data_IF_173260721610
#
_entry.id   IF_173260721610
#
_cell.length_a   1.000
_cell.length_b   1.000
_cell.length_c   1.000
_cell.angle_alpha   90.00
_cell.angle_beta   90.00
_cell.angle_gamma   90.00
#
_symmetry.space_group_name_H-M   'P 1'
#
loop_
_entity.id
_entity.type
_entity.pdbx_description
1 polymer ?
#
# COMPACT_ATOMS: atom_id res chain seq x y z
N UNK A 1 -21.30 7.68 -22.59
CA UNK A 1 -20.47 7.84 -21.14
C UNK A 1 -19.11 8.76 -21.24
N UNK A 2 -18.62 9.66 -21.27
CA UNK A 2 -16.66 9.66 -21.32
C UNK A 2 -16.67 8.86 -21.02
N UNK A 3 -15.22 8.25 -21.79
CA UNK A 3 -13.97 7.42 -21.06
C UNK A 3 -13.46 8.67 -19.83
N UNK A 4 -13.50 7.09 -18.95
CA UNK A 4 -12.84 7.49 -17.73
C UNK A 4 -11.11 8.34 -17.73
N UNK A 5 -10.57 9.34 -17.61
CA UNK A 5 -9.79 9.55 -17.71
C UNK A 5 -8.82 9.41 -16.61
N UNK A 6 -7.10 8.55 -16.43
CA UNK A 6 -6.41 8.45 -15.27
C UNK A 6 -5.71 9.53 -15.29
N UNK A 7 -5.03 10.19 -14.11
CA UNK A 7 -4.01 11.25 -14.24
C UNK A 7 -2.83 10.26 -13.53
N UNK A 8 -1.87 10.24 -14.98
CA UNK A 8 -0.51 9.51 -14.32
C UNK A 8 0.54 9.54 -15.77
N UNK A 9 1.50 8.97 -15.95
CA UNK A 9 2.04 8.49 -16.92
C UNK A 9 1.74 7.67 -17.80
N UNK A 10 2.15 7.58 -19.10
CA UNK A 10 2.19 6.17 -20.04
C UNK A 10 3.33 5.31 -19.23
N UNK A 11 2.65 4.13 -18.89
CA UNK A 11 3.41 2.88 -18.38
C UNK A 11 3.59 1.33 -19.42
N UNK A 12 3.47 1.48 -21.16
CA UNK A 12 3.26 0.12 -21.52
C UNK A 12 4.28 -0.68 -21.39
N UNK A 13 5.38 -0.82 -20.84
CA UNK A 13 6.50 -1.97 -20.08
C UNK A 13 6.11 -2.55 -18.90
N UNK A 14 4.83 -2.05 -18.39
CA UNK A 14 4.84 -2.35 -17.44
C UNK A 14 4.03 -4.33 -16.69
N UNK A 15 4.00 -4.96 -15.84
CA UNK A 15 3.95 -5.95 -15.55
C UNK A 15 2.26 -6.64 -15.97
N UNK A 16 2.64 -7.58 -17.20
CA UNK A 16 1.05 -7.22 -17.74
C UNK A 16 0.75 -8.70 -18.07
N UNK A 17 -0.58 -9.46 -17.35
CA UNK A 17 -1.09 -10.53 -17.98
C UNK A 17 -2.60 -10.44 -17.91
N UNK A 18 -3.01 -11.19 -19.35
CA UNK A 18 -4.29 -11.02 -19.77
C UNK A 18 -5.05 -11.88 -18.87
N UNK A 19 -6.36 -11.40 -18.85
CA UNK A 19 -7.17 -12.23 -18.07
C UNK A 19 -7.77 -13.45 -18.49
N UNK A 20 -7.18 -14.24 -17.66
CA UNK A 20 -7.92 -15.54 -17.99
C UNK A 20 -8.80 -16.15 -18.53
N UNK A 21 -9.60 -16.84 -19.47
CA UNK A 21 -10.32 -17.56 -20.55
C UNK A 21 -11.15 -17.59 -19.46
N UNK A 22 -12.48 -17.23 -19.21
CA UNK A 22 -13.77 -17.69 -18.58
C UNK A 22 -13.59 -17.27 -17.03
N UNK A 23 -12.68 -16.17 -16.66
CA UNK A 23 -11.90 -15.31 -15.51
C UNK A 23 -13.52 -14.06 -15.65
N UNK A 24 -14.28 -14.24 -14.10
CA UNK A 24 -15.35 -12.80 -14.43
C UNK A 24 -14.75 -11.99 -13.17
N UNK A 25 -14.09 -12.47 -12.29
CA UNK A 25 -13.17 -11.70 -11.58
C UNK A 25 -12.99 -10.05 -11.88
N UNK A 26 -12.48 -8.97 -11.02
CA UNK A 26 -12.65 -7.56 -11.94
C UNK A 26 -10.73 -7.74 -11.46
N UNK A 27 -10.62 -7.99 -10.97
CA UNK A 27 -8.83 -8.33 -10.51
C UNK A 27 -8.52 -10.08 -10.74
N UNK A 28 -7.26 -10.28 -11.34
CA UNK A 28 -6.99 -11.70 -11.36
C UNK A 28 -5.57 -11.72 -11.04
N UNK A 29 -4.97 -12.65 -10.25
CA UNK A 29 -3.51 -13.25 -9.99
C UNK A 29 -2.86 -13.11 -11.29
N UNK A 30 -1.74 -13.34 -11.22
CA UNK A 30 -0.56 -13.63 -11.83
C UNK A 30 -0.40 -14.91 -12.27
N UNK A 31 -0.41 -15.48 -13.12
CA UNK A 31 -0.21 -17.02 -13.04
C UNK A 31 1.20 -17.62 -12.45
N UNK A 32 2.15 -17.12 -12.59
CA UNK A 32 3.41 -17.03 -12.12
C UNK A 32 3.88 -16.57 -10.41
N UNK A 33 3.21 -16.20 -9.77
CA UNK A 33 3.00 -16.11 -8.31
C UNK A 33 3.16 -17.14 -7.61
N UNK A 34 3.97 -16.63 -6.50
CA UNK A 34 4.33 -15.48 -5.69
C UNK A 34 5.88 -15.04 -6.86
N UNK A 35 5.87 -13.62 -7.21
CA UNK A 35 6.58 -13.00 -7.82
C UNK A 35 7.89 -12.73 -7.05
N UNK A 36 8.07 -12.49 -5.67
CA UNK A 36 9.20 -12.81 -4.81
C UNK A 36 9.48 -13.84 -3.47
N UNK A 37 9.91 -14.85 -3.80
CA UNK A 37 10.10 -15.60 -2.92
C UNK A 37 10.19 -15.47 -1.70
N UNK A 38 10.44 -16.37 -0.49
CA UNK A 38 11.00 -15.70 0.99
C UNK A 38 12.31 -15.85 1.29
N UNK A 39 12.66 -16.35 0.30
CA UNK A 39 14.35 -16.85 0.36
C UNK A 39 15.00 -16.03 -0.66
N UNK A 40 14.55 -14.91 -1.28
CA UNK A 40 15.61 -14.71 -2.17
C UNK A 40 16.84 -13.70 -1.74
N UNK A 41 16.51 -13.45 -0.73
CA UNK A 41 17.91 -12.89 0.26
C UNK A 41 18.22 -13.75 1.31
N UNK A 42 19.61 -14.14 1.63
CA UNK A 42 20.36 -15.35 2.01
C UNK A 42 19.78 -15.29 3.68
N UNK A 43 19.89 -14.49 4.01
CA UNK A 43 19.33 -13.67 6.06
C UNK A 43 17.67 -13.63 5.60
N UNK A 44 16.65 -13.22 4.68
CA UNK A 44 15.69 -13.33 4.68
C UNK A 44 14.75 -14.58 5.21
N UNK A 45 13.52 -14.15 6.21
CA UNK A 45 13.03 -15.29 6.40
C UNK A 45 11.90 -14.96 5.71
N UNK A 46 10.83 -13.82 5.49
CA UNK A 46 10.27 -13.63 4.76
C UNK A 46 10.64 -12.57 3.85
N UNK A 47 9.83 -12.00 2.27
CA UNK A 47 9.44 -10.62 1.67
C UNK A 47 8.62 -10.27 1.22
N UNK A 48 7.84 -9.62 1.63
CA UNK A 48 6.20 -8.76 1.37
C UNK A 48 6.49 -7.45 1.93
N UNK A 49 5.03 -6.82 1.77
CA UNK A 49 4.40 -5.61 1.36
C UNK A 49 5.97 -4.42 1.25
N UNK A 50 5.91 -5.24 -0.53
CA UNK A 50 6.56 -4.15 -0.92
C UNK A 50 6.30 -2.80 -1.23
N UNK A 51 6.91 -1.59 -1.62
CA UNK A 51 6.93 -0.55 -2.46
C UNK A 51 7.50 -0.54 -3.50
N UNK A 52 6.28 0.03 -4.94
CA UNK A 52 7.16 -0.14 -6.06
C UNK A 52 7.03 1.01 -7.07
N UNK A 53 8.28 1.77 -7.52
CA UNK A 53 7.64 2.62 -8.49
C UNK A 53 8.57 2.86 -10.08
N UNK A 54 7.95 3.37 -11.12
CA UNK A 54 9.21 3.55 -11.99
C UNK A 54 10.09 4.33 -11.86
N UNK A 55 11.17 4.07 -12.00
CA UNK A 55 12.67 4.86 -12.05
C UNK A 55 13.41 4.41 -13.39
N UNK A 56 14.22 5.84 -13.49
CA UNK A 56 14.50 5.57 -14.91
C UNK A 56 14.26 4.79 -15.73
N UNK A 57 14.84 3.83 -16.30
CA UNK A 57 14.14 2.94 -17.84
C UNK A 57 13.63 2.04 -16.89
N UNK A 58 13.67 1.64 -15.90
CA UNK A 58 13.22 0.60 -15.39
C UNK A 58 12.53 1.15 -13.88
N UNK A 59 12.87 -0.31 -12.84
CA UNK A 59 11.54 0.53 -11.28
C UNK A 59 12.51 0.18 -10.16
N UNK A 60 12.24 1.10 -9.08
CA UNK A 60 12.32 0.74 -8.13
C UNK A 60 11.81 0.57 -7.21
N UNK A 61 12.52 -0.10 -5.51
CA UNK A 61 11.27 -1.05 -4.76
C UNK A 61 12.24 -0.46 -3.52
N UNK A 62 11.05 -0.41 -2.51
CA UNK A 62 11.42 -0.45 -0.66
C UNK A 62 10.84 -1.67 -0.63
N UNK A 63 11.80 -2.84 0.17
CA UNK A 63 11.32 -3.92 0.70
C UNK A 63 11.09 -4.08 1.75
N UNK A 64 10.12 -4.76 2.59
CA UNK A 64 9.97 -5.32 3.94
C UNK A 64 10.81 -6.66 3.25
N UNK A 65 11.82 -6.94 4.27
CA UNK A 65 12.60 -7.83 4.66
C UNK A 65 12.54 -8.32 5.88
N UNK A 66 11.87 -9.29 6.25
CA UNK A 66 12.05 -9.80 7.99
C UNK A 66 12.90 -11.22 7.88
N UNK A 67 14.46 -10.64 8.41
CA UNK A 67 14.94 -11.51 8.66
C UNK A 67 14.85 -12.87 9.81
N UNK A 68 16.19 -14.05 9.59
CA UNK A 68 15.90 -15.04 10.46
C UNK A 68 15.65 -15.27 11.69
N UNK A 69 16.14 -13.58 12.61
CA UNK A 69 15.78 -13.36 13.71
C UNK A 69 14.37 -12.64 13.88
N UNK A 70 13.55 -12.62 12.69
CA UNK A 70 12.22 -11.92 12.69
C UNK A 70 12.23 -10.07 12.89
N UNK A 71 13.59 -9.89 12.66
CA UNK A 71 13.86 -8.56 13.27
C UNK A 71 13.13 -7.65 11.29
N UNK A 72 12.61 -6.79 11.53
CA UNK A 72 11.70 -6.40 10.08
C UNK A 72 12.79 -5.15 9.99
N UNK A 73 13.50 -5.39 8.64
CA UNK A 73 14.04 -4.70 7.50
C UNK A 73 13.50 -4.01 6.86
N UNK A 74 14.01 -2.57 6.42
CA UNK A 74 13.73 -2.26 5.02
C UNK A 74 14.81 -2.48 4.25
N UNK A 75 14.38 -2.87 2.74
CA UNK A 75 15.71 -3.11 1.38
C UNK A 75 15.22 -2.48 0.15
N UNK A 76 16.27 -1.82 0.14
CA UNK A 76 16.14 -1.43 -1.70
C UNK A 76 16.24 -2.52 -2.55
N UNK A 77 15.71 -2.33 -3.77
CA UNK A 77 15.53 -3.38 -4.83
C UNK A 77 15.66 -2.57 -5.97
N UNK A 78 16.39 -3.33 -7.51
CA UNK A 78 15.98 -2.75 -8.68
C UNK A 78 15.35 -3.86 -9.12
N UNK A 79 14.38 -3.48 -10.71
CA UNK A 79 14.13 -4.06 -11.58
C UNK A 79 14.05 -3.90 -13.16
N UNK A 80 13.85 -4.53 -14.10
CA UNK A 80 13.94 -3.89 -15.19
C UNK A 80 12.44 -4.08 -15.79
N UNK A 81 12.08 -5.24 -15.13
CA UNK A 81 10.58 -5.75 -15.98
C UNK A 81 9.06 -5.42 -14.11
N UNK A 82 9.74 -5.46 -13.19
CA UNK A 82 8.91 -5.02 -11.96
C UNK A 82 8.31 -6.41 -11.32
N UNK A 83 8.72 -7.54 -12.40
CA UNK A 83 8.90 -8.76 -11.61
C UNK A 83 10.12 -9.41 -10.69
N UNK A 84 11.20 -9.98 -11.73
CA UNK A 84 12.39 -9.70 -11.22
C UNK A 84 13.34 -8.83 -10.62
N UNK A 85 13.94 -9.22 -9.29
CA UNK A 85 13.95 -8.19 -8.30
C UNK A 85 15.33 -8.33 -8.17
N UNK A 86 15.64 -7.51 -8.37
CA UNK A 86 17.93 -7.39 -7.73
C UNK A 86 17.71 -6.33 -6.04
N UNK A 87 17.66 -7.07 -5.44
CA UNK A 87 17.49 -6.57 -3.73
C UNK A 87 18.72 -6.58 -3.00
N UNK A 88 18.83 -5.39 -2.91
CA UNK A 88 20.38 -5.41 -2.04
C UNK A 88 20.34 -6.17 -0.42
N UNK A 89 21.61 -6.70 -0.24
CA UNK A 89 21.08 -7.49 0.86
C UNK A 89 21.45 -6.75 2.18
N UNK A 90 21.96 -5.70 2.16
CA UNK A 90 22.40 -4.71 3.50
C UNK A 90 20.71 -4.23 3.47
N UNK A 91 20.62 -4.15 4.78
CA UNK A 91 19.07 -2.70 5.05
C UNK A 91 19.93 -1.82 4.45
N UNK A 92 18.66 -1.07 3.99
CA UNK A 92 18.50 0.45 3.76
C UNK A 92 18.85 1.59 4.87
N UNK A 93 19.82 2.39 4.75
CA UNK A 93 19.92 2.85 6.05
C UNK A 93 19.32 4.68 5.84
N UNK A 94 18.88 5.17 6.99
CA UNK A 94 18.61 6.52 6.68
C UNK A 94 19.43 7.52 7.10
N UNK A 95 19.93 8.59 6.85
CA UNK A 95 20.49 9.67 6.91
C UNK A 95 19.82 10.46 7.67
N UNK A 96 19.90 10.48 9.08
CA UNK A 96 18.96 11.48 10.00
C UNK A 96 20.36 12.44 10.88
N UNK A 97 19.92 13.38 11.13
CA UNK A 97 20.16 14.63 11.53
C UNK A 97 20.62 14.44 13.21
N UNK A 98 19.02 14.47 13.41
CA UNK A 98 18.13 14.07 14.53
C UNK A 98 18.48 12.31 14.83
N UNK A 99 19.31 12.10 16.01
CA UNK A 99 19.04 10.95 16.89
C UNK A 99 18.41 10.39 17.45
N UNK A 100 17.18 11.30 18.10
CA UNK A 100 16.18 10.30 18.87
C UNK A 100 15.06 10.18 17.72
N UNK A 101 14.99 10.63 16.65
CA UNK A 101 14.13 10.05 15.57
C UNK A 101 14.35 8.72 14.91
N UNK A 102 16.09 9.19 14.41
CA UNK A 102 16.50 8.16 13.78
C UNK A 102 17.08 6.70 14.50
N UNK A 103 17.12 6.71 15.75
CA UNK A 103 17.04 5.15 16.47
C UNK A 103 15.59 4.41 16.51
N UNK A 104 15.05 3.75 15.77
CA UNK A 104 13.66 2.94 15.65
C UNK A 104 14.24 1.34 15.91
N UNK A 105 13.77 0.83 16.33
CA UNK A 105 13.83 -0.85 16.81
C UNK A 105 13.42 -1.10 15.80
N UNK A 106 11.97 -1.30 14.50
CA UNK A 106 11.90 -1.58 13.20
C UNK A 106 11.21 -0.81 12.39
N UNK A 107 11.65 -0.95 11.25
CA UNK A 107 10.46 -0.60 9.73
C UNK A 107 10.03 -1.65 9.05
N UNK A 108 9.13 -1.67 9.03
CA UNK A 108 8.06 -2.67 8.02
C UNK A 108 6.65 -1.87 6.95
N UNK A 109 6.56 -2.45 6.13
CA UNK A 109 5.18 -1.73 4.85
C UNK A 109 5.43 -0.54 4.58
N UNK A 110 6.55 -0.12 3.69
CA UNK A 110 6.78 1.24 2.94
C UNK A 110 5.69 1.07 2.07
N UNK A 111 6.12 2.73 1.89
CA UNK A 111 5.17 2.93 0.98
C UNK A 111 6.05 4.24 0.02
N UNK A 112 5.82 4.06 -1.27
CA UNK A 112 7.27 4.96 -2.03
C UNK A 112 5.73 5.70 -2.94
N UNK A 113 6.00 6.96 -3.23
CA UNK A 113 5.62 7.99 -4.30
C UNK A 113 5.99 9.12 -4.24
N UNK A 114 6.07 9.16 -5.96
CA UNK A 114 6.62 10.58 -6.67
C UNK A 114 6.19 11.71 -6.66
N UNK A 115 6.42 12.78 -5.84
CA UNK A 115 6.03 14.09 -5.55
C UNK A 115 6.70 15.29 -6.45
N UNK A 116 6.66 16.38 -7.41
CA UNK A 116 7.44 17.25 -7.42
C UNK A 116 8.97 16.54 -8.16
N UNK A 117 9.53 16.85 -7.58
CA UNK A 117 10.96 16.24 -7.83
C UNK A 117 11.91 15.01 -6.90
N UNK A 118 11.42 14.58 -6.55
CA UNK A 118 11.34 13.26 -5.47
C UNK A 118 10.77 12.12 -5.25
N UNK A 119 11.34 10.99 -4.52
CA UNK A 119 10.64 9.85 -4.38
C UNK A 119 10.47 10.24 -2.43
N UNK A 120 9.05 9.99 -2.08
CA UNK A 120 8.61 9.83 -0.82
C UNK A 120 8.58 8.71 -0.10
N UNK A 121 9.31 8.16 0.87
CA UNK A 121 9.32 7.10 1.69
C UNK A 121 8.64 7.02 2.97
N UNK A 122 7.18 6.31 3.48
CA UNK A 122 6.35 6.69 4.09
C UNK A 122 6.38 5.20 4.76
N UNK A 123 6.59 4.52 6.07
CA UNK A 123 6.48 3.34 6.67
C UNK A 123 6.28 2.75 8.06
N UNK A 124 5.97 1.69 8.49
CA UNK A 124 5.42 2.26 10.00
C UNK A 124 6.92 1.84 10.95
N UNK A 125 7.13 2.63 11.47
CA UNK A 125 8.63 3.16 12.17
C UNK A 125 8.35 2.48 13.76
N UNK A 126 9.17 1.90 14.45
CA UNK A 126 9.22 1.59 15.44
C UNK A 126 9.65 2.08 16.72
N UNK A 127 8.96 3.61 16.77
CA UNK A 127 9.38 4.97 17.79
C UNK A 127 9.05 4.89 18.92
N UNK A 128 9.43 4.51 19.97
CA UNK A 128 8.01 3.77 21.29
C UNK A 128 6.95 3.86 20.80
N UNK A 129 6.46 2.92 20.15
CA UNK A 129 5.57 2.23 19.55
C UNK A 129 5.74 2.73 18.08
N UNK A 130 4.68 1.67 17.49
CA UNK A 130 4.31 1.91 16.16
C UNK A 130 3.92 3.88 15.89
N UNK A 131 4.67 3.98 15.09
CA UNK A 131 4.30 5.45 14.33
C UNK A 131 4.68 5.32 12.56
N UNK A 132 4.60 6.67 11.96
CA UNK A 132 4.92 7.01 10.60
C UNK A 132 5.85 7.22 10.55
N UNK A 133 7.32 7.03 9.89
CA UNK A 133 8.17 7.21 9.49
C UNK A 133 8.65 7.99 8.19
N UNK A 134 8.77 9.42 7.92
CA UNK A 134 8.81 9.25 6.55
C UNK A 134 10.52 9.97 6.16
N UNK A 135 10.80 9.69 4.76
CA UNK A 135 11.87 10.03 4.34
C UNK A 135 12.41 10.54 2.78
N UNK A 136 12.89 10.68 2.09
CA UNK A 136 13.00 11.04 0.66
C UNK A 136 14.06 11.27 0.04
N UNK A 137 14.36 10.55 -1.31
CA UNK A 137 15.38 9.76 -1.97
C UNK A 137 15.21 10.54 -3.42
N UNK A 138 16.36 10.86 -4.43
CA UNK A 138 16.53 11.08 -5.57
C UNK A 138 16.79 9.83 -6.16
N UNK A 139 17.62 9.10 -5.42
CA UNK A 139 18.06 7.73 -6.03
C UNK A 139 17.94 6.43 -5.83
N UNK A 140 17.54 6.46 -4.98
CA UNK A 140 17.33 5.15 -4.34
C UNK A 140 18.52 4.46 -3.45
N UNK A 141 19.80 5.55 -3.54
CA UNK A 141 20.78 5.31 -2.68
C UNK A 141 21.51 6.03 -1.51
N UNK A 142 20.67 7.30 -1.33
CA UNK A 142 20.86 8.47 -0.33
C UNK A 142 19.46 8.71 0.16
N UNK A 143 18.73 7.95 1.67
CA UNK A 143 17.69 8.22 2.06
C UNK A 143 17.97 9.18 3.15
N UNK A 144 17.19 10.32 3.24
CA UNK A 144 16.95 11.66 4.01
C UNK A 144 15.51 11.28 4.94
N UNK A 145 16.25 10.79 6.08
CA UNK A 145 14.73 10.93 7.26
C UNK A 145 14.52 12.12 7.87
N UNK A 146 13.32 12.44 7.76
CA UNK A 146 12.45 13.38 7.88
C UNK A 146 11.76 13.37 9.55
N UNK A 147 10.86 13.94 10.29
CA UNK A 147 10.36 13.74 11.45
C UNK A 147 9.27 12.70 11.31
N UNK A 148 9.14 11.95 12.19
CA UNK A 148 7.56 11.15 12.45
C UNK A 148 7.06 11.91 12.37
N UNK A 149 5.98 11.37 11.56
CA UNK A 149 4.63 12.11 11.03
C UNK A 149 3.58 12.15 12.14
N UNK A 150 3.36 11.38 12.87
CA UNK A 150 2.87 11.24 13.90
C UNK A 150 2.73 10.84 15.16
N UNK A 151 2.49 10.92 16.21
CA UNK A 151 2.74 10.22 17.72
C UNK A 151 2.53 8.64 17.60
N UNK A 152 3.40 7.72 18.29
CA UNK A 152 2.58 6.18 18.58
C UNK A 152 0.72 6.52 19.45
N UNK A 153 0.07 6.01 18.64
CA UNK A 153 0.53 4.54 17.78
C UNK A 153 -0.61 5.10 16.32
N UNK A 154 0.29 5.05 15.39
CA UNK A 154 -0.02 4.79 13.82
C UNK A 154 0.21 4.33 12.94
N UNK A 155 -0.26 3.94 11.79
CA UNK A 155 0.10 2.98 10.87
C UNK A 155 -0.27 3.52 9.49
N UNK A 156 -0.03 2.39 8.86
CA UNK A 156 -0.83 2.42 6.93
C UNK A 156 -0.82 4.11 6.86
N UNK A 157 0.60 4.92 6.93
CA UNK A 157 0.83 6.19 6.26
C UNK A 157 1.08 5.96 4.62
N UNK A 158 0.21 6.38 3.86
CA UNK A 158 0.38 6.65 2.13
C UNK A 158 0.06 8.42 1.96
N UNK A 159 0.88 8.57 1.48
CA UNK A 159 0.78 10.22 0.53
C UNK A 159 -0.17 9.66 -0.73
N UNK A 160 -0.33 11.12 -0.81
CA UNK A 160 -0.91 11.42 -2.34
C UNK A 160 0.13 11.88 -2.50
N UNK A 161 0.10 11.42 -4.12
CA UNK A 161 1.28 11.82 -5.20
C UNK A 161 0.48 13.32 -5.72
N UNK A 162 0.39 14.27 -4.96
CA UNK A 162 0.52 15.47 -5.17
C UNK A 162 0.04 16.58 -3.93
N UNK A 163 0.41 17.35 -3.95
CA UNK A 163 -0.32 18.48 -3.11
C UNK A 163 -1.51 19.22 -3.04
N UNK A 164 -2.51 19.42 -2.09
CA UNK A 164 -3.35 19.87 -1.89
C UNK A 164 -3.74 20.99 -1.68
N UNK A 165 -3.66 22.16 -2.30
CA UNK A 165 -3.80 23.92 -2.27
C UNK A 165 -2.15 23.78 -1.51
N UNK A 166 -1.04 23.28 -1.78
CA UNK A 166 -0.29 23.82 -1.84
C UNK A 166 0.44 22.95 -0.46
N UNK A 167 -0.45 21.63 0.23
CA UNK A 167 0.05 21.39 1.15
C UNK A 167 0.50 19.30 0.50
N UNK A 168 1.19 18.69 1.13
CA UNK A 168 0.99 17.46 1.37
C UNK A 168 0.14 16.75 2.30
N UNK A 169 -0.27 15.81 1.61
CA UNK A 169 -2.05 15.17 1.99
C UNK A 169 -1.50 13.27 2.53
N UNK A 170 -2.13 12.91 3.83
CA UNK A 170 -1.88 11.64 3.80
C UNK A 170 -2.75 11.16 4.29
N UNK A 171 -2.94 9.22 4.28
CA UNK A 171 -3.84 8.63 4.78
C UNK A 171 -3.38 8.16 5.83
N UNK A 172 -3.51 8.07 6.69
CA UNK A 172 -3.11 6.93 8.30
C UNK A 172 -3.97 6.34 9.08
N UNK A 173 -3.72 5.70 9.65
CA UNK A 173 -4.66 4.64 10.45
C UNK A 173 -4.04 4.58 12.06
N UNK A 174 -4.85 5.31 13.03
CA UNK A 174 -4.52 5.54 14.23
C UNK A 174 -4.50 3.84 14.68
N UNK A 175 -4.19 3.53 15.81
CA UNK A 175 -4.86 2.13 16.36
C UNK A 175 -3.73 1.76 17.47
N UNK A 176 -4.29 1.46 18.64
CA UNK A 176 -3.99 0.73 19.37
C UNK A 176 -3.23 -0.84 20.11
N UNK A 177 -2.96 -1.19 21.01
CA UNK A 177 -2.34 -2.62 21.14
C UNK A 177 -3.90 -3.42 21.96
N UNK A 178 -5.04 -2.92 21.82
CA UNK A 178 -6.07 -3.61 22.24
C UNK A 178 -7.01 -3.64 23.07
N UNK A 179 -7.10 -2.48 23.52
CA UNK A 179 -8.11 -1.95 24.76
C UNK A 179 -9.25 -1.13 23.78
N UNK A 180 -8.79 -0.61 23.09
CA UNK A 180 -10.12 -0.08 22.09
C UNK A 180 -9.49 -0.67 20.42
N UNK A 181 -10.54 -1.03 20.00
CA UNK A 181 -9.55 -1.82 18.39
C UNK A 181 -10.29 -0.26 17.47
N UNK A 182 -9.54 0.47 17.25
CA UNK A 182 -9.38 1.71 16.78
C UNK A 182 -8.78 1.04 15.00
N UNK A 183 -9.27 1.19 13.77
CA UNK A 183 -9.38 0.73 13.08
C UNK A 183 -9.81 1.74 11.72
N UNK A 184 -9.93 2.88 12.00
CA UNK A 184 -10.58 3.46 10.96
C UNK A 184 -9.40 4.28 10.00
N UNK A 185 -10.14 4.69 8.98
CA UNK A 185 -8.58 5.43 7.89
C UNK A 185 -8.99 7.16 8.22
N UNK A 186 -7.93 7.56 8.53
CA UNK A 186 -7.97 9.57 8.43
C UNK A 186 -7.00 9.82 7.54
N UNK A 187 -7.57 11.53 7.10
CA UNK A 187 -6.77 12.04 6.55
C UNK A 187 -6.00 13.38 7.32
N UNK A 188 -4.83 13.80 6.69
CA UNK A 188 -4.41 14.65 7.01
C UNK A 188 -3.15 15.73 6.58
N UNK A 189 -3.70 16.57 6.54
CA UNK A 189 -2.55 18.04 5.75
C UNK A 189 -1.20 17.84 6.67
N UNK A 190 -0.12 18.27 5.75
CA UNK A 190 0.83 19.42 6.42
C UNK A 190 1.44 20.02 5.04
N UNK A 191 2.32 21.22 5.59
CA UNK A 191 2.98 22.24 4.91
C UNK A 191 3.76 21.95 4.46
N UNK A 192 4.88 20.98 5.23
CA UNK A 192 6.52 20.22 5.13
C UNK A 192 6.71 19.27 5.33
N UNK A 193 5.76 18.63 5.50
CA UNK A 193 5.89 16.84 6.15
C UNK A 193 6.48 16.82 7.64
N UNK A 194 6.72 18.13 8.55
CA UNK A 194 6.65 18.04 9.95
C UNK A 194 5.93 17.83 10.53
N UNK A 195 4.71 19.28 10.63
CA UNK A 195 3.53 19.90 10.74
C UNK A 195 2.54 18.89 10.33
N UNK A 196 1.88 18.12 10.96
CA UNK A 196 0.88 17.60 10.50
C UNK A 196 -0.72 18.17 10.97
N UNK A 197 -1.53 18.26 10.81
CA UNK A 197 -2.71 19.06 11.29
C UNK A 197 -3.97 18.70 10.34
N UNK A 198 -5.36 19.32 10.49
CA UNK A 198 -6.39 19.28 9.92
C UNK A 198 -6.97 17.62 9.43
N UNK A 199 -6.92 16.86 10.61
CA UNK A 199 -7.53 15.83 10.77
C UNK A 199 -8.70 15.31 10.58
N UNK A 200 -9.16 14.80 9.62
CA UNK A 200 -10.22 14.23 9.15
C UNK A 200 -10.63 12.79 8.98
N UNK A 201 -11.68 12.37 9.55
CA UNK A 201 -11.77 10.84 9.56
C UNK A 201 -12.92 10.10 7.64
N UNK A 202 -12.03 9.39 7.40
CA UNK A 202 -12.59 9.42 5.95
C UNK A 202 -13.67 8.08 6.04
N UNK A 203 -12.97 7.27 6.89
CA UNK A 203 -13.66 5.60 6.57
C UNK A 203 -13.49 5.25 8.05
N UNK A 204 -14.90 4.30 8.36
CA UNK A 204 -15.04 2.82 9.54
C UNK A 204 -14.75 1.95 8.92
N UNK A 205 -14.65 1.12 9.81
CA UNK A 205 -14.46 -0.52 9.05
C UNK A 205 -15.97 -0.35 9.07
N UNK A 206 -16.75 -1.29 8.12
CA UNK A 206 -17.96 -1.59 7.84
C UNK A 206 -19.02 -2.27 8.74
N UNK A 207 -20.31 -2.21 9.06
CA UNK A 207 -21.45 -3.26 9.50
C UNK A 207 -21.07 -4.76 9.59
N UNK A 208 -21.24 -5.90 9.81
CA UNK A 208 -20.68 -7.07 9.40
C UNK A 208 -21.30 -7.38 8.51
N UNK A 209 -22.62 -7.35 8.46
CA UNK A 209 -23.82 -7.51 7.94
C UNK A 209 -23.54 -6.67 6.50
N UNK A 210 -23.24 -5.78 6.06
CA UNK A 210 -23.03 -4.99 5.06
C UNK A 210 -21.84 -5.36 4.35
N UNK A 211 -20.54 -6.05 5.28
CA UNK A 211 -19.10 -6.01 3.85
C UNK A 211 -18.57 -6.52 5.29
N UNK A 212 -18.60 -7.76 5.70
CA UNK A 212 -17.63 -9.38 7.12
C UNK A 212 -16.14 -8.59 6.61
N UNK A 213 -16.15 -8.87 5.25
CA UNK A 213 -14.38 -8.92 5.22
C UNK A 213 -13.46 -7.55 5.36
N UNK A 214 -14.14 -6.50 5.85
CA UNK A 214 -13.58 -5.27 6.61
C UNK A 214 -14.57 -4.81 7.68
N UNK A 215 -15.27 -5.52 8.62
CA UNK A 215 -15.39 -4.95 9.68
C UNK A 215 -14.63 -4.84 11.03
N UNK A 216 -13.26 -5.31 10.79
CA UNK A 216 -12.40 -5.34 12.31
C UNK A 216 -11.88 -3.99 12.38
N UNK A 217 -11.21 -3.98 10.99
CA UNK A 217 -10.44 -2.92 10.72
C UNK A 217 -9.98 -2.48 9.72
N UNK A 218 -9.50 -1.43 8.69
CA UNK A 218 -9.43 -1.27 7.57
C UNK A 218 -7.99 -0.12 7.49
N UNK A 219 -7.35 -0.43 6.44
CA UNK A 219 -6.28 0.56 6.28
C UNK A 219 -5.81 0.68 4.65
N UNK A 220 -5.18 1.97 4.18
CA UNK A 220 -4.91 2.39 3.09
C UNK A 220 -3.57 1.55 2.32
N UNK A 221 -3.81 0.74 1.26
CA UNK A 221 -2.87 0.18 0.74
C UNK A 221 -2.11 1.18 -0.33
N UNK A 222 -2.15 0.88 -1.44
CA UNK A 222 -0.93 1.52 -2.90
C UNK A 222 -1.64 2.81 -2.60
N UNK A 223 -0.62 3.95 -3.42
CA UNK A 223 -0.65 5.25 -3.51
C UNK A 223 -2.22 5.19 -3.84
N UNK A 224 -3.58 6.32 -3.84
CA UNK A 224 -4.27 6.35 -4.53
C UNK A 224 -4.08 6.73 -6.04
N UNK A 225 -5.09 6.79 -6.74
CA UNK A 225 -5.14 6.58 -8.50
C UNK A 225 -5.94 8.32 -8.49
N UNK A 226 -5.49 9.25 -9.14
CA UNK A 226 -6.59 9.95 -9.89
C UNK A 226 -7.30 9.99 -11.05
N UNK A 227 -8.53 9.61 -10.93
CA UNK A 227 -8.90 9.71 -12.26
C UNK A 227 -10.05 10.80 -12.17
N UNK A 228 -10.54 10.89 -13.21
CA UNK A 228 -11.93 11.99 -13.52
C UNK A 228 -13.14 12.10 -12.71
N UNK A 229 -12.83 11.23 -12.22
CA UNK A 229 -14.55 10.50 -10.74
C UNK A 229 -14.26 10.71 -9.68
N UNK A 230 -12.85 10.65 -9.45
CA UNK A 230 -12.59 10.58 -7.59
C UNK A 230 -10.83 9.67 -7.54
N UNK A 231 -10.27 9.88 -6.51
CA UNK A 231 -9.48 9.11 -6.00
C UNK A 231 -9.61 7.43 -5.73
N UNK A 232 -9.38 6.77 -6.68
CA UNK A 232 -9.52 5.29 -6.42
C UNK A 232 -8.35 4.94 -5.55
N UNK A 233 -8.66 4.43 -4.57
CA UNK A 233 -8.52 3.63 -3.14
C UNK A 233 -8.55 2.31 -3.20
N UNK A 234 -7.46 1.70 -3.21
CA UNK A 234 -7.06 0.46 -3.24
C UNK A 234 -7.02 0.18 -1.90
N UNK A 235 -7.65 -1.23 -0.70
CA UNK A 235 -7.23 -0.67 1.04
C UNK A 235 -7.65 -2.13 1.44
N UNK A 236 -7.50 -2.35 2.43
CA UNK A 236 -7.39 -3.79 3.18
C UNK A 236 -8.58 -4.06 3.71
N UNK A 237 -8.97 -4.13 4.59
CA UNK A 237 -9.92 -5.37 5.52
C UNK A 237 -9.84 -6.16 5.72
N UNK A 238 -10.23 -5.97 7.13
CA UNK A 238 -9.74 -7.23 7.99
C UNK A 238 -10.89 -7.88 8.82
N UNK A 239 -11.04 -9.30 8.86
CA UNK A 239 -12.12 -10.21 9.19
C UNK A 239 -11.49 -10.92 10.53
N UNK A 240 -12.30 -10.55 11.60
CA UNK A 240 -11.59 -11.28 12.84
C UNK A 240 -12.64 -12.69 12.79
N UNK A 241 -11.79 -13.93 13.06
CA UNK A 241 -12.40 -15.25 12.54
C UNK A 241 -11.80 -16.17 13.89
N UNK A 242 -12.63 -17.49 14.15
CA UNK A 242 -12.16 -17.80 15.43
C UNK A 242 -10.63 -18.60 14.99
N UNK A 243 -9.81 -19.02 13.96
CA UNK A 243 -8.44 -19.27 13.79
C UNK A 243 -8.02 -17.85 12.83
N UNK A 244 -8.20 -16.55 13.69
CA UNK A 244 -7.15 -15.78 13.53
C UNK A 244 -7.93 -14.53 12.82
N UNK A 245 -7.06 -13.65 11.86
CA UNK A 245 -7.53 -12.46 11.05
C UNK A 245 -7.27 -12.88 9.50
N UNK A 246 -8.39 -12.54 8.99
CA UNK A 246 -8.34 -12.54 7.53
C UNK A 246 -8.47 -11.47 6.93
N UNK A 247 -6.87 -11.48 5.82
CA UNK A 247 -7.04 -9.81 5.04
C UNK A 247 -7.09 -10.02 4.08
N UNK A 248 -8.42 -8.99 3.46
CA UNK A 248 -8.82 -9.26 1.81
C UNK A 248 -8.67 -7.26 1.68
N UNK A 249 -8.53 -6.91 0.03
CA UNK A 249 -8.96 -6.27 -0.29
C UNK A 249 -10.01 -5.38 -1.13
N UNK A 250 -9.98 -4.62 -0.76
CA UNK A 250 -11.27 -3.65 -1.89
C UNK A 250 -10.94 -2.66 -2.35
N UNK A 251 -11.90 -1.54 -2.89
CA UNK A 251 -11.66 -0.61 -3.37
C UNK A 251 -12.72 0.84 -2.80
N UNK A 252 -11.98 1.85 -3.10
CA UNK A 252 -13.39 3.02 -2.99
C UNK A 252 -13.24 4.23 -3.80
N UNK A 253 -14.07 4.92 -3.78
CA UNK A 253 -13.74 6.34 -4.63
C UNK A 253 -13.78 7.42 -3.63
N UNK A 254 -12.85 8.36 -3.37
CA UNK A 254 -12.83 9.54 -2.70
C UNK A 254 -13.22 10.52 -3.67
N UNK A 255 -13.11 11.84 -3.28
CA UNK A 255 -13.92 13.21 -3.51
C UNK A 255 -12.30 14.16 -3.50
N UNK A 256 -12.55 14.32 -5.37
CA UNK A 256 -11.22 14.88 -5.62
C UNK A 256 -10.42 15.97 -5.01
N UNK A 257 -11.21 17.03 -4.64
CA UNK A 257 -11.00 18.50 -3.76
C UNK A 257 -10.78 18.26 -2.40
N UNK A 258 -11.97 16.98 -1.82
CA UNK A 258 -11.76 16.95 -0.35
C UNK A 258 -11.60 15.22 -0.02
N UNK A 259 -10.26 14.52 -0.04
CA UNK A 259 -10.86 13.37 -0.47
C UNK A 259 -10.79 12.13 1.19
N UNK A 260 -10.78 13.36 2.12
CA UNK A 260 -11.80 12.68 3.11
C UNK A 260 -12.90 12.59 3.37
N UNK A 261 -13.50 12.71 1.63
CA UNK A 261 -15.29 12.17 1.48
C UNK A 261 -15.44 10.71 0.83
N UNK A 262 -15.54 10.16 1.06
CA UNK A 262 -16.13 8.74 0.40
C UNK A 262 -17.17 8.80 -0.84
N UNK A 263 -17.26 8.92 -1.64
CA UNK A 263 -18.08 8.75 -2.51
C UNK A 263 -18.98 7.70 -2.90
N UNK A 264 -18.07 6.57 -2.91
CA UNK A 264 -18.33 4.98 -3.31
C UNK A 264 -17.42 4.01 -2.49
N UNK A 265 -17.89 3.18 -1.61
CA UNK A 265 -17.17 1.96 -1.27
C UNK A 265 -17.91 0.69 -1.31
N UNK A 266 -16.57 -0.58 -2.34
CA UNK A 266 -16.89 -1.97 -2.46
C UNK A 266 -17.67 -2.57 -1.16
N UNK A 267 -18.68 -2.99 -1.11
CA UNK A 267 -19.28 -3.98 -0.21
C UNK A 267 -18.46 -5.51 -0.48
N UNK A 268 -18.43 -5.79 -1.88
CA UNK A 268 -17.61 -7.02 -2.07
C UNK A 268 -15.88 -6.82 -2.09
N UNK A 269 -15.32 -8.18 -1.44
CA UNK A 269 -13.61 -7.27 -1.76
C UNK A 269 -13.10 -7.56 -3.23
N UNK A 270 -12.20 -7.15 -3.97
CA UNK A 270 -11.38 -7.81 -4.91
C UNK A 270 -10.67 -8.55 -5.06
N UNK A 271 -9.88 -8.56 -3.72
CA UNK A 271 -8.75 -10.21 -3.83
C UNK A 271 -9.20 -10.75 -2.42
N UNK A 272 -9.57 -11.69 -1.86
CA UNK A 272 -9.05 -12.38 -0.84
C UNK A 272 -8.58 -13.56 -0.76
N UNK A 273 -7.92 -14.32 0.53
CA UNK A 273 -6.88 -15.39 0.54
C UNK A 273 -7.59 -16.59 -0.19
N UNK A 274 -6.78 -17.12 -1.38
CA UNK A 274 -8.05 -18.34 -1.49
C UNK A 274 -6.50 -19.35 -2.07
N UNK A 275 -5.07 -18.78 -2.92
CA UNK A 275 -4.37 -19.44 -3.17
C UNK A 275 -3.44 -20.11 -1.84
N UNK A 276 -2.92 -21.10 -2.04
CA UNK A 276 -1.61 -21.34 -1.16
C UNK A 276 -0.76 -20.69 -0.34
N UNK A 277 -0.02 -20.09 -1.22
CA UNK A 277 0.82 -19.27 -1.06
C UNK A 277 0.13 -17.48 0.03
N UNK A 278 -1.29 -17.70 -0.18
CA UNK A 278 -2.26 -16.33 0.80
C UNK A 278 -2.54 -17.31 1.99
N UNK A 279 -3.25 -18.32 2.12
CA UNK A 279 -3.25 -18.91 2.88
C UNK A 279 -2.28 -19.66 4.06
N UNK A 280 -1.21 -19.98 3.52
CA UNK A 280 -0.09 -20.81 4.31
C UNK A 280 1.04 -19.89 4.42
N UNK A 281 1.42 -19.52 5.57
CA UNK A 281 2.80 -18.42 5.65
C UNK A 281 2.98 -18.31 7.05
N UNK A 282 3.87 -17.23 7.00
CA UNK A 282 3.90 -16.36 8.94
C UNK A 282 2.69 -15.98 9.45
N UNK A 283 1.39 -15.53 8.53
CA UNK A 283 0.45 -15.02 9.21
C UNK A 283 -0.43 -15.59 8.24
N UNK A 284 -1.39 -16.85 8.01
CA UNK A 284 -2.05 -17.18 7.62
C UNK A 284 -3.17 -16.30 7.20
N UNK A 285 -3.79 -16.60 5.81
CA UNK A 285 -5.09 -16.16 5.48
C UNK A 285 -4.64 -14.01 5.04
N UNK A 286 -3.78 -13.84 4.55
CA UNK A 286 -3.29 -12.56 4.49
C UNK A 286 -2.84 -12.12 2.77
N UNK A 287 -3.61 -10.99 1.92
CA UNK A 287 -3.37 -10.24 0.95
C UNK A 287 -3.46 -8.93 1.25
N UNK A 288 -2.04 -8.24 1.68
CA UNK A 288 -2.08 -7.25 1.84
C UNK A 288 -1.65 -6.03 0.80
N UNK A 289 -2.38 -5.26 0.46
CA UNK A 289 -2.24 -4.50 -1.14
C UNK A 289 -1.03 -3.72 -0.78
N UNK A 290 -0.19 -3.19 -1.40
CA UNK A 290 1.01 -1.97 -0.97
C UNK A 290 1.76 -1.32 -2.06
N UNK A 291 1.64 -1.73 -3.07
CA UNK A 291 1.82 -1.09 -4.54
C UNK A 291 1.41 -1.15 -5.17
N UNK A 292 1.19 -0.42 -6.09
CA UNK A 292 0.13 -0.14 -7.87
C UNK A 292 1.31 0.63 -8.59
N UNK A 293 1.34 -0.56 -10.09
CA UNK A 293 1.75 0.40 -10.68
C UNK A 293 0.26 0.63 -12.24
N UNK A 294 0.48 1.84 -12.67
CA UNK A 294 -0.81 1.64 -13.17
C UNK A 294 -0.55 2.73 -14.92
N UNK A 295 -0.92 2.02 -15.74
CA UNK A 295 -0.69 2.50 -17.33
C UNK A 295 -1.80 3.72 -17.50
N UNK A 296 -1.72 5.10 -17.79
CA UNK A 296 -2.89 6.02 -17.74
C UNK A 296 -3.30 6.47 -19.39
N UNK A 297 -2.53 5.40 -20.31
CA UNK A 297 -3.27 5.44 -21.39
C UNK A 297 -4.53 4.03 -21.60
N UNK A 298 -3.86 3.12 -20.80
CA UNK A 298 -4.86 1.86 -21.43
C UNK A 298 -5.42 1.83 -20.03
N UNK A 299 -5.35 2.13 -19.45
CA UNK A 299 -5.96 2.16 -17.84
C UNK A 299 -5.62 0.59 -17.01
N UNK A 300 -4.22 -0.16 -17.47
CA UNK A 300 -3.86 -1.40 -16.88
C UNK A 300 -3.32 -1.06 -15.69
N UNK A 301 -3.37 -1.92 -14.77
CA UNK A 301 -3.28 -1.94 -13.21
C UNK A 301 -2.62 -3.07 -12.70
N UNK A 302 -1.28 -3.05 -12.16
CA UNK A 302 -0.59 -3.83 -11.32
C UNK A 302 -0.46 -3.62 -9.58
N UNK A 303 -0.83 -4.66 -9.28
CA UNK A 303 -1.02 -4.25 -7.43
C UNK A 303 -0.11 -5.35 -6.93
N UNK A 304 0.67 -4.83 -6.35
CA UNK A 304 1.68 -5.81 -5.23
C UNK A 304 0.94 -5.78 -4.39
N UNK A 305 0.98 -7.40 -3.55
CA UNK A 305 0.79 -7.95 -2.55
C UNK A 305 1.29 -8.93 -1.01
N UNK A 306 1.07 -8.56 0.06
CA UNK A 306 1.79 -9.30 0.59
C UNK A 306 0.74 -10.76 0.40
N UNK A 307 1.40 -11.96 0.61
CA UNK A 307 0.98 -13.12 0.69
C UNK A 307 1.51 -13.25 2.27
N UNK A 308 0.38 -13.88 2.93
CA UNK A 308 0.87 -14.72 4.17
C UNK A 308 1.56 -14.12 5.32
N UNK A 309 1.96 -12.84 4.79
CA UNK A 309 3.28 -12.34 5.48
C UNK A 309 4.47 -13.07 5.10
N UNK A 310 4.41 -13.16 4.24
CA UNK A 310 5.61 -14.46 3.80
C UNK A 310 6.13 -14.20 2.30
N UNK A 311 5.66 -13.99 1.27
CA UNK A 311 6.33 -13.60 -0.20
C UNK A 311 5.59 -12.38 -0.59
N UNK A 312 5.49 -11.97 -1.77
CA UNK A 312 4.92 -11.02 -2.57
C UNK A 312 4.41 -11.57 -3.99
N UNK A 313 3.02 -11.35 -3.79
CA UNK A 313 2.39 -11.65 -5.17
C UNK A 313 1.65 -10.13 -6.12
N UNK A 314 1.33 -11.07 -6.96
CA UNK A 314 1.00 -9.68 -8.19
C UNK A 314 -0.53 -9.75 -8.49
N UNK A 315 -1.47 -8.96 -8.74
CA UNK A 315 -2.55 -8.86 -9.34
C UNK A 315 -2.86 -7.95 -10.65
N UNK A 316 -3.23 -8.38 -11.34
CA UNK A 316 -3.75 -6.98 -12.47
C UNK A 316 -5.16 -6.86 -12.46
N UNK A 317 -5.67 -6.14 -13.08
CA UNK A 317 -7.24 -5.34 -13.43
C UNK A 317 -6.99 -4.21 -14.51
N UNK A 318 -8.52 -3.48 -14.86
CA UNK A 318 -8.75 -2.35 -15.50
C UNK A 318 -9.25 -1.41 -14.55
N UNK A 319 -8.48 0.03 -14.52
CA UNK A 319 -9.09 0.60 -13.52
C UNK A 319 -10.66 1.32 -13.43
N UNK A 320 -10.98 1.35 -14.85
CA UNK A 320 -12.40 1.82 -15.41
C UNK A 320 -13.30 0.82 -14.98
N UNK A 321 -13.04 -0.75 -14.56
CA UNK A 321 -13.63 -1.94 -14.59
C UNK A 321 -13.54 -1.73 -12.67
N UNK A 322 -12.42 -1.41 -12.37
CA UNK A 322 -12.65 -1.44 -10.29
C UNK A 322 -12.94 -0.08 -9.67
N UNK A 323 -13.31 1.20 -10.89
CA UNK A 323 -13.92 1.99 -10.41
C UNK A 323 -15.57 1.59 -11.17
N UNK A 324 -16.11 1.38 -11.93
CA UNK A 324 -17.09 0.49 -12.30
C UNK A 324 -18.12 -0.29 -11.08
N UNK A 325 -17.02 -1.27 -10.84
CA UNK A 325 -17.51 -2.14 -9.82
C UNK A 325 -17.56 -1.72 -8.19
N UNK A 326 -17.16 -0.76 -7.98
CA UNK A 326 -16.84 -0.09 -6.57
C UNK A 326 -18.03 0.88 -6.80
N UNK A 327 -18.85 1.43 -7.68
CA UNK A 327 -19.96 2.23 -7.94
C UNK A 327 -21.38 1.53 -7.93
N UNK A 328 -20.97 0.55 -8.68
CA UNK A 328 -22.30 -0.62 -8.78
C UNK A 328 -22.81 -1.54 -7.46
N UNK A 329 -21.45 -1.88 -6.72
CA UNK A 329 -21.46 -2.29 -5.18
C UNK A 329 -21.10 -1.77 -4.10
N UNK A 330 -21.26 -0.76 -4.34
CA UNK A 330 -21.52 0.30 -3.22
C UNK A 330 -22.42 0.59 -2.19
N UNK A 331 -21.56 0.08 -0.44
CA UNK A 331 -22.82 0.18 0.82
C UNK A 331 -23.06 1.76 1.25
N UNK A 332 -22.66 2.29 0.37
CA UNK A 332 -22.99 3.42 1.14
C UNK A 332 -23.51 4.36 -0.05
#
# INVERSE_FOLDING_TARGET
MSKLKIVGQALPDMPWEDRPSGCQDVMWRYSANPIIPRDLLPTSNSIFNSAVVPFGEGYAGVFRCDDTNRRMRLHVGFSEDAIHWDINPEPLHFECEDREIGEWVYGYDPRVVFIEDRYYVTWCNGYHGPTIGVAYTFDFKTFHQLENAFLPFNRNGVLFPRKFHGKFAMLSRPSDNGHTPFGDIFYSESPDLEFWGRHRHVMSPAPFEDSAWQCTKIGAGPIPIETSEGWLLIYHGVLASCNGFVYAFGSALLDLDEPWKVKYRSGPYLISPREPYECMGDVPNVTFPCAALHDAETGRIAVYYGCAETVTGLAFGYIDEIVEFTKQNSII
#
